data_IF_558220376471
#
_entry.id   IF_558220376471
#
_cell.length_a   1.000
_cell.length_b   1.000
_cell.length_c   1.000
_cell.angle_alpha   90.00
_cell.angle_beta   90.00
_cell.angle_gamma   90.00
#
_symmetry.space_group_name_H-M   'P 1'
#
loop_
_entity.id
_entity.type
_entity.pdbx_description
1 polymer ?
#
# COMPACT_ATOMS: atom_id res chain seq x y z
N UNK A 1 -8.90 -24.79 5.31
CA UNK A 1 -8.07 -23.97 4.26
C UNK A 1 -9.26 -22.61 4.14
N UNK A 2 -8.48 -21.40 4.49
CA UNK A 2 -9.47 -20.31 4.27
C UNK A 2 -9.53 -20.19 2.40
N UNK A 3 -10.66 -19.98 2.37
CA UNK A 3 -11.22 -19.72 0.55
C UNK A 3 -10.43 -18.43 0.19
N UNK A 4 -9.13 -18.50 -0.34
CA UNK A 4 -8.51 -17.68 -1.10
C UNK A 4 -9.86 -16.38 -1.97
N UNK A 5 -9.87 -15.41 -1.03
CA UNK A 5 -10.55 -14.12 -1.77
C UNK A 5 -10.03 -14.13 -3.05
N UNK A 6 -10.52 -13.59 -4.50
CA UNK A 6 -10.36 -13.37 -5.68
C UNK A 6 -9.49 -12.32 -5.48
N UNK A 7 -8.28 -12.63 -5.79
CA UNK A 7 -7.29 -11.15 -5.89
C UNK A 7 -5.83 -11.32 -4.91
N UNK A 8 -5.81 -12.21 -4.11
CA UNK A 8 -4.89 -13.00 -3.07
C UNK A 8 -4.11 -13.16 -3.74
N UNK A 9 -2.68 -12.90 -3.26
CA UNK A 9 -1.06 -12.76 -3.60
C UNK A 9 -1.07 -14.48 -2.82
N UNK A 10 -0.06 -14.94 -3.45
CA UNK A 10 0.61 -16.12 -2.48
C UNK A 10 2.12 -15.32 -1.78
N UNK A 11 2.45 -16.20 -1.20
CA UNK A 11 3.59 -16.25 -0.21
C UNK A 11 4.82 -16.00 -1.22
N UNK A 12 4.70 -16.83 -1.84
CA UNK A 12 5.70 -16.85 -3.13
C UNK A 12 5.48 -15.69 -4.30
N UNK A 13 4.42 -14.86 -4.53
CA UNK A 13 4.32 -14.03 -5.36
C UNK A 13 4.71 -12.45 -4.38
N UNK A 14 4.64 -12.46 -3.23
CA UNK A 14 4.99 -11.47 -2.00
C UNK A 14 6.44 -11.52 -2.17
N UNK A 15 7.18 -12.80 -2.08
CA UNK A 15 8.68 -12.83 -1.73
C UNK A 15 9.46 -12.41 -3.03
N UNK A 16 8.32 -12.52 -4.29
CA UNK A 16 9.18 -12.23 -5.84
C UNK A 16 9.21 -10.37 -5.30
N UNK A 17 7.96 -9.63 -5.35
CA UNK A 17 7.62 -8.58 -5.23
C UNK A 17 9.17 -7.94 -4.12
N UNK A 18 9.24 -8.19 -3.15
CA UNK A 18 10.06 -7.97 -1.68
C UNK A 18 11.47 -7.96 -2.99
N UNK A 19 12.13 -8.95 -3.23
CA UNK A 19 13.18 -9.22 -3.65
C UNK A 19 12.96 -8.25 -5.25
N UNK A 20 12.50 -7.73 -6.15
CA UNK A 20 12.04 -7.15 -7.03
C UNK A 20 12.59 -5.66 -6.48
N UNK A 21 11.60 -5.02 -5.09
CA UNK A 21 11.86 -3.82 -4.43
C UNK A 21 13.61 -3.72 -4.02
N UNK A 22 13.76 -4.79 -3.30
CA UNK A 22 15.36 -5.11 -2.79
C UNK A 22 16.55 -4.41 -4.11
N UNK A 23 16.32 -5.66 -4.82
CA UNK A 23 17.30 -5.16 -6.03
C UNK A 23 17.29 -4.13 -6.97
N UNK A 24 16.02 -3.92 -7.29
CA UNK A 24 15.83 -2.43 -7.91
C UNK A 24 16.83 -1.22 -6.29
N UNK A 25 16.62 -1.05 -5.24
CA UNK A 25 17.53 0.09 -4.40
C UNK A 25 18.68 -0.40 -4.70
N UNK A 26 19.50 -1.97 -4.89
CA UNK A 26 20.25 -1.97 -4.48
C UNK A 26 21.32 -1.77 -5.80
N UNK A 27 20.34 -1.95 -6.96
CA UNK A 27 21.39 -1.27 -8.47
C UNK A 27 21.50 -0.31 -8.40
N UNK A 28 20.36 0.89 -7.93
CA UNK A 28 19.93 2.57 -8.26
C UNK A 28 21.62 3.04 -6.86
N UNK A 29 22.19 2.20 -6.01
CA UNK A 29 23.15 2.29 -5.12
C UNK A 29 24.62 2.32 -6.03
N UNK A 30 24.51 1.43 -6.95
CA UNK A 30 25.61 0.88 -7.15
C UNK A 30 26.33 -0.42 -7.00
N UNK A 31 25.94 -1.38 -6.21
CA UNK A 31 25.49 -2.63 -5.53
C UNK A 31 25.29 -3.42 -6.40
N UNK A 32 26.76 -4.02 -6.92
CA UNK A 32 27.10 -5.35 -7.83
C UNK A 32 25.95 -6.40 -7.23
N UNK A 33 24.77 -6.88 -6.90
CA UNK A 33 24.11 -7.68 -6.64
C UNK A 33 24.90 -9.32 -6.98
N UNK A 34 26.11 -9.40 -5.98
CA UNK A 34 26.64 -10.87 -6.39
C UNK A 34 25.41 -11.92 -6.62
N UNK A 35 26.06 -13.09 -7.56
CA UNK A 35 24.85 -13.93 -8.62
C UNK A 35 24.43 -15.01 -7.23
N UNK A 36 24.31 -14.91 -6.24
CA UNK A 36 24.21 -15.78 -4.69
C UNK A 36 22.53 -15.94 -4.61
N UNK A 37 22.06 -17.48 -5.10
CA UNK A 37 21.19 -17.85 -4.36
C UNK A 37 19.92 -16.95 -4.89
N UNK A 38 20.08 -15.69 -4.81
CA UNK A 38 18.34 -15.34 -4.54
C UNK A 38 18.09 -14.41 -5.98
N UNK A 39 18.66 -14.59 -7.15
CA UNK A 39 18.11 -14.65 -8.56
C UNK A 39 17.33 -15.39 -9.16
N UNK A 40 17.73 -17.10 -8.56
CA UNK A 40 17.06 -18.07 -9.11
C UNK A 40 15.38 -17.07 -8.90
N UNK A 41 14.62 -16.61 -7.66
CA UNK A 41 13.45 -16.51 -8.11
C UNK A 41 12.67 -15.35 -8.73
N UNK A 42 13.90 -14.81 -9.58
CA UNK A 42 13.31 -13.61 -10.61
C UNK A 42 14.10 -13.70 -11.82
N UNK A 43 14.66 -15.14 -11.79
CA UNK A 43 14.97 -16.68 -12.71
C UNK A 43 14.11 -16.14 -14.17
N UNK A 44 14.46 -15.95 -15.28
CA UNK A 44 13.88 -16.63 -16.93
C UNK A 44 12.31 -16.82 -16.59
N UNK A 45 11.56 -15.66 -16.74
CA UNK A 45 10.09 -15.48 -17.33
C UNK A 45 9.64 -15.33 -15.82
N UNK A 46 10.63 -15.14 -14.86
CA UNK A 46 9.66 -14.99 -12.99
C UNK A 46 8.43 -13.88 -13.69
N UNK A 47 9.33 -12.38 -13.92
CA UNK A 47 8.47 -11.36 -14.35
C UNK A 47 7.86 -11.27 -14.97
N UNK A 48 7.61 -12.34 -15.87
CA UNK A 48 6.40 -12.35 -17.04
C UNK A 48 4.82 -12.83 -16.26
N UNK A 49 4.78 -13.60 -14.96
CA UNK A 49 3.81 -13.87 -14.43
C UNK A 49 3.21 -12.91 -14.62
N UNK A 50 1.59 -13.45 -14.91
CA UNK A 50 0.22 -12.54 -14.97
C UNK A 50 0.12 -11.67 -14.16
N UNK A 51 0.45 -11.70 -12.97
CA UNK A 51 0.69 -10.86 -11.75
C UNK A 51 1.10 -9.51 -11.75
N UNK A 52 2.34 -9.76 -11.89
CA UNK A 52 3.41 -8.58 -12.27
C UNK A 52 2.49 -7.31 -13.34
N UNK A 53 1.88 -7.82 -14.18
CA UNK A 53 1.59 -7.00 -15.00
C UNK A 53 -0.04 -6.20 -14.73
N UNK A 54 -0.34 -7.10 -13.88
CA UNK A 54 -1.50 -6.38 -13.11
C UNK A 54 -1.74 -5.16 -12.76
N UNK A 55 -2.88 -4.13 -13.17
CA UNK A 55 -2.87 -2.54 -12.59
C UNK A 55 -3.22 -2.22 -10.74
N UNK A 56 -2.62 -2.13 -10.21
CA UNK A 56 -3.09 -2.28 -8.97
C UNK A 56 -2.27 -0.80 -7.94
N UNK A 57 -2.56 -0.37 -7.06
CA UNK A 57 -2.22 0.43 -6.39
C UNK A 57 -0.92 -0.25 -5.51
N UNK A 58 0.33 0.77 -5.32
CA UNK A 58 1.42 0.27 -4.45
C UNK A 58 2.09 1.13 -4.02
N UNK A 59 2.85 0.42 -2.23
CA UNK A 59 3.13 0.63 -1.88
C UNK A 59 4.29 0.14 -1.77
N UNK A 60 5.62 1.09 -1.60
CA UNK A 60 6.64 0.55 -0.78
C UNK A 60 6.97 0.90 0.59
N UNK A 61 7.08 0.75 1.52
CA UNK A 61 7.87 0.85 2.84
C UNK A 61 9.49 0.80 3.27
N UNK A 62 9.90 1.53 3.83
CA UNK A 62 11.15 1.00 4.26
C UNK A 62 10.96 1.36 5.74
N UNK A 63 12.05 0.60 6.51
CA UNK A 63 12.03 0.24 7.60
C UNK A 63 13.52 0.26 8.32
N UNK A 64 14.19 0.75 9.24
CA UNK A 64 14.78 0.73 10.18
C UNK A 64 14.82 0.17 11.42
N UNK A 65 14.62 -0.30 11.95
CA UNK A 65 14.63 -0.88 13.82
C UNK A 65 13.32 -0.58 14.13
N UNK A 66 12.65 -1.05 12.86
CA UNK A 66 10.79 -0.54 13.48
C UNK A 66 10.20 0.68 12.95
N UNK A 67 11.21 1.57 12.90
CA UNK A 67 11.08 2.90 12.34
C UNK A 67 11.33 3.51 10.95
N UNK A 68 9.75 4.21 10.68
CA UNK A 68 9.90 4.45 9.24
C UNK A 68 11.05 4.87 8.42
N UNK A 69 11.78 4.94 7.36
CA UNK A 69 12.66 5.36 6.78
C UNK A 69 12.42 5.53 5.58
N UNK A 70 11.48 5.50 4.99
CA UNK A 70 11.13 6.16 3.55
C UNK A 70 9.49 5.21 3.28
N UNK A 71 8.27 5.90 2.61
CA UNK A 71 7.15 5.39 2.15
C UNK A 71 6.57 6.14 0.76
N UNK A 72 6.09 5.80 -0.38
CA UNK A 72 6.01 6.06 -1.41
C UNK A 72 5.25 4.83 -2.11
N UNK A 73 3.79 5.75 -2.68
CA UNK A 73 3.10 4.91 -3.27
C UNK A 73 1.60 5.16 -4.10
N UNK A 74 0.99 4.71 -4.69
CA UNK A 74 -0.57 5.31 -5.22
C UNK A 74 -1.71 3.84 -5.07
N UNK A 75 -2.31 4.77 -4.68
CA UNK A 75 -3.42 4.34 -4.57
C UNK A 75 -4.31 3.91 -6.06
N UNK A 76 -4.14 5.08 -6.99
CA UNK A 76 -4.42 4.65 -8.24
C UNK A 76 -3.99 3.53 -9.15
N UNK A 77 -4.56 2.36 -9.52
CA UNK A 77 -3.62 1.60 -10.43
C UNK A 77 -3.21 1.95 -11.90
N UNK A 78 -2.30 3.03 -11.93
CA UNK A 78 -1.93 3.97 -12.89
C UNK A 78 -0.77 3.06 -13.89
N UNK A 79 -0.15 2.07 -13.05
CA UNK A 79 0.68 1.54 -13.62
C UNK A 79 0.54 -0.30 -13.29
N UNK A 80 1.27 -0.92 -13.86
CA UNK A 80 1.64 -2.54 -13.48
C UNK A 80 2.00 -2.76 -12.27
N UNK A 81 1.80 -3.71 -11.13
CA UNK A 81 2.34 -3.84 -10.02
C UNK A 81 3.92 -4.14 -9.78
N UNK A 82 4.69 -4.67 -11.20
CA UNK A 82 6.00 -4.53 -11.61
C UNK A 82 6.20 -3.09 -11.89
N UNK A 83 5.80 -2.78 -12.57
CA UNK A 83 6.35 -0.99 -12.67
C UNK A 83 6.11 0.09 -11.11
N UNK A 84 4.62 -0.48 -10.33
CA UNK A 84 4.76 0.34 -9.51
C UNK A 84 5.86 -0.29 -8.08
N UNK A 85 6.51 -1.14 -8.21
CA UNK A 85 7.03 -1.67 -7.39
C UNK A 85 8.58 -1.15 -7.35
N UNK A 86 8.99 -1.21 -9.00
CA UNK A 86 10.39 -0.52 -9.04
C UNK A 86 10.26 1.12 -9.06
N UNK A 87 9.01 1.71 -9.11
CA UNK A 87 9.16 2.87 -9.47
C UNK A 87 9.06 3.40 -7.33
N UNK A 88 8.04 2.58 -6.72
CA UNK A 88 7.54 3.32 -5.70
C UNK A 88 9.22 2.95 -5.19
N UNK A 89 10.09 1.34 -4.96
CA UNK A 89 11.12 1.56 -4.16
C UNK A 89 11.89 2.52 -4.20
N UNK A 90 12.41 2.94 -5.33
CA UNK A 90 13.14 4.29 -5.77
C UNK A 90 12.78 5.18 -5.00
N UNK A 91 11.69 5.96 -4.96
CA UNK A 91 11.28 7.03 -4.75
C UNK A 91 11.02 6.70 -3.19
N UNK A 92 10.87 5.25 -2.65
CA UNK A 92 10.69 5.33 -1.21
C UNK A 92 12.18 5.40 -0.91
N UNK A 93 13.28 5.14 -1.28
CA UNK A 93 14.92 5.18 -0.89
C UNK A 93 15.31 6.35 -1.31
N UNK A 94 14.81 7.27 -2.16
CA UNK A 94 15.74 8.30 -2.63
C UNK A 94 15.23 9.52 -2.57
N UNK A 95 13.77 9.20 -2.89
CA UNK A 95 13.08 10.72 -3.26
C UNK A 95 11.62 11.15 -1.96
N UNK A 96 11.57 10.34 -1.32
CA UNK A 96 10.81 10.64 -0.06
C UNK A 96 11.29 12.27 0.53
N UNK A 97 10.43 12.86 0.55
CA UNK A 97 10.90 14.41 1.37
C UNK A 97 11.05 14.34 2.26
N UNK A 98 10.71 13.13 3.37
CA UNK A 98 10.95 13.40 4.85
C UNK A 98 12.20 12.90 5.01
N UNK A 99 12.82 12.38 4.45
CA UNK A 99 14.24 11.68 4.48
C UNK A 99 15.71 12.11 3.51
N UNK A 100 16.52 11.76 4.10
CA UNK A 100 17.86 11.88 2.75
C UNK A 100 17.92 10.51 2.18
N UNK A 101 18.32 10.46 1.30
CA UNK A 101 18.31 9.76 0.48
C UNK A 101 19.23 8.55 1.15
N UNK A 102 18.43 7.00 0.70
CA UNK A 102 19.56 5.79 1.31
C UNK A 102 20.88 5.90 1.20
N UNK A 103 21.95 5.51 2.26
CA UNK A 103 22.90 5.33 1.87
C UNK A 103 23.04 3.81 2.04
N UNK A 104 24.64 3.30 1.22
CA UNK A 104 24.56 1.81 0.83
C UNK A 104 25.02 0.99 2.57
N UNK A 105 25.39 2.21 3.86
CA UNK A 105 25.20 1.69 4.91
C UNK A 105 23.87 1.50 5.72
N UNK A 106 22.65 1.59 5.46
CA UNK A 106 21.44 1.84 6.24
C UNK A 106 20.79 0.35 5.18
N UNK A 107 20.65 0.24 3.78
CA UNK A 107 21.17 -0.36 2.30
C UNK A 107 20.21 -2.53 3.44
N UNK A 108 22.10 -2.46 3.94
CA UNK A 108 21.80 -3.67 4.70
C UNK A 108 21.24 -4.26 5.75
N UNK A 109 20.38 -2.92 6.52
CA UNK A 109 19.57 -2.53 7.87
C UNK A 109 18.08 -2.10 7.47
N UNK A 110 17.89 -2.24 6.30
CA UNK A 110 16.65 -1.77 6.02
C UNK A 110 15.73 -2.92 5.85
N UNK A 111 14.60 -3.21 6.40
CA UNK A 111 13.37 -3.96 6.12
C UNK A 111 12.46 -3.55 5.08
N UNK A 112 12.33 -4.18 4.07
CA UNK A 112 11.21 -3.40 2.91
C UNK A 112 9.83 -4.45 3.51
N UNK A 113 8.41 -3.81 3.24
CA UNK A 113 7.20 -3.77 2.66
C UNK A 113 6.77 -3.26 1.95
N UNK A 114 6.41 -4.40 1.00
CA UNK A 114 5.59 -4.23 -0.29
C UNK A 114 4.07 -4.61 -0.30
N UNK A 115 3.12 -3.89 -0.55
CA UNK A 115 1.70 -3.29 -0.29
C UNK A 115 0.88 -3.08 -1.42
N UNK A 116 0.35 -4.36 -1.51
CA UNK A 116 -0.55 -4.48 -2.95
C UNK A 116 -2.14 -4.13 -2.50
N UNK A 117 -2.58 -3.00 -3.10
CA UNK A 117 -4.06 -2.79 -3.16
C UNK A 117 -4.76 -3.20 -3.82
N UNK A 118 -6.66 -3.89 -3.47
CA UNK A 118 -7.53 -4.37 -4.36
C UNK A 118 -7.99 -2.77 -4.95
N UNK A 119 -8.52 -3.27 -6.15
CA UNK A 119 -9.43 -2.30 -6.96
C UNK A 119 -10.26 -1.88 -5.89
N UNK A 120 -10.68 0.07 -5.57
CA UNK A 120 -11.93 -0.19 -4.76
C UNK A 120 -13.08 -0.07 -5.54
N UNK A 121 -13.46 -0.56 -4.12
CA UNK A 121 -15.12 -0.78 -4.94
C UNK A 121 -16.44 0.03 -3.69
N UNK A 122 -17.37 0.81 -4.78
CA UNK A 122 -18.37 1.32 -4.36
C UNK A 122 -19.41 0.68 -2.86
N UNK A 123 -18.79 1.30 -2.04
CA UNK A 123 -19.63 0.48 -0.40
C UNK A 123 -21.31 1.83 -0.52
N UNK A 124 -22.03 1.10 -0.83
CA UNK A 124 -23.70 0.97 -0.82
C UNK A 124 -23.92 1.08 1.04
N UNK A 125 -24.60 2.21 1.28
CA UNK A 125 -25.14 2.33 2.22
C UNK A 125 -26.63 3.43 2.66
N UNK A 126 -26.93 3.35 3.34
CA UNK A 126 -28.39 4.02 4.08
C UNK A 126 -28.29 4.32 5.24
N UNK A 127 -27.78 5.82 5.10
CA UNK A 127 -27.96 6.29 6.43
C UNK A 127 -26.37 6.10 7.44
N UNK A 128 -26.29 7.21 8.37
CA UNK A 128 -25.19 7.03 9.20
C UNK A 128 -25.08 5.56 10.10
N UNK A 129 -25.49 4.80 10.45
CA UNK A 129 -25.98 4.03 11.10
C UNK A 129 -25.66 3.03 10.15
N UNK A 130 -25.96 2.68 9.03
CA UNK A 130 -25.56 1.17 8.56
C UNK A 130 -23.70 1.73 7.91
N UNK A 131 -23.63 3.17 7.11
CA UNK A 131 -22.41 3.20 6.83
C UNK A 131 -21.40 2.70 8.32
N UNK A 132 -21.64 3.26 9.30
CA UNK A 132 -20.68 2.37 10.60
C UNK A 132 -20.41 1.22 10.76
N UNK A 133 -21.87 0.74 10.77
CA UNK A 133 -21.81 -1.22 10.80
C UNK A 133 -21.39 -1.74 9.70
N UNK A 134 -21.34 -1.12 8.55
CA UNK A 134 -20.77 -1.48 6.99
C UNK A 134 -19.31 -2.26 7.16
N UNK A 135 -18.56 -1.08 7.95
CA UNK A 135 -17.17 -0.52 7.62
C UNK A 135 -16.58 -1.75 8.53
N UNK A 136 -14.94 -1.92 8.40
CA UNK A 136 -14.39 -3.21 9.02
C UNK A 136 -13.23 -2.73 9.49
N UNK A 137 -13.49 -1.96 10.97
CA UNK A 137 -12.04 -1.59 11.49
C UNK A 137 -10.90 -2.41 11.51
N UNK A 138 -9.71 -2.16 11.02
CA UNK A 138 -8.42 -2.39 10.91
C UNK A 138 -8.31 -3.42 9.52
N UNK A 139 -9.16 -3.51 8.43
CA UNK A 139 -9.30 -4.28 7.36
C UNK A 139 -9.48 -3.33 5.78
N UNK A 140 -10.70 -2.33 6.13
CA UNK A 140 -10.91 -1.21 5.21
C UNK A 140 -9.96 -0.30 4.93
N UNK A 141 -9.55 -0.32 4.16
CA UNK A 141 -9.03 1.21 3.81
C UNK A 141 -10.26 2.01 3.48
N UNK A 142 -10.08 3.42 3.00
CA UNK A 142 -11.21 3.93 2.70
C UNK A 142 -11.22 5.34 1.98
N UNK A 143 -12.07 5.24 1.30
CA UNK A 143 -12.20 6.25 0.08
C UNK A 143 -13.30 7.74 0.61
N UNK A 144 -13.21 8.23 0.92
CA UNK A 144 -14.44 9.45 0.95
C UNK A 144 -14.45 10.66 -0.63
N UNK A 145 -15.52 10.75 -0.59
CA UNK A 145 -15.37 12.18 -1.97
C UNK A 145 -17.11 12.31 -2.18
N UNK A 146 -17.08 14.21 -1.91
CA UNK A 146 -18.24 14.81 -2.39
C UNK A 146 -17.16 16.68 -3.27
N UNK A 147 -18.12 15.69 -4.68
CA UNK A 147 -17.86 17.54 -5.61
C UNK A 147 -15.95 17.49 -6.11
N UNK A 148 -15.49 17.91 -5.41
CA UNK A 148 -13.63 17.95 -5.56
C UNK A 148 -13.28 17.72 -4.68
N UNK A 149 -13.64 17.55 -3.47
CA UNK A 149 -13.59 17.14 -2.00
C UNK A 149 -12.99 15.71 -2.11
N UNK A 150 -11.84 14.85 -1.12
CA UNK A 150 -11.64 13.71 -1.63
C UNK A 150 -10.55 13.41 -0.69
N UNK A 151 -10.50 12.03 0.08
CA UNK A 151 -9.43 11.85 1.07
C UNK A 151 -9.79 10.52 0.80
N UNK A 152 -8.29 9.70 1.51
CA UNK A 152 -8.36 8.22 1.69
C UNK A 152 -7.32 8.21 3.36
N UNK A 153 -8.02 6.79 4.14
CA UNK A 153 -7.24 6.30 4.71
C UNK A 153 -7.04 4.56 4.47
N UNK A 154 -5.38 4.63 5.16
CA UNK A 154 -5.18 3.01 4.64
C UNK A 154 -5.42 2.36 5.86
N UNK A 155 -5.79 1.37 5.62
CA UNK A 155 -6.30 -0.20 6.83
C UNK A 155 -5.54 0.28 7.99
N UNK A 156 -4.08 0.93 7.98
CA UNK A 156 -3.19 0.76 9.74
C UNK A 156 -3.43 2.08 9.92
N UNK A 157 -4.11 3.22 9.72
CA UNK A 157 -4.93 4.56 10.50
C UNK A 157 -6.10 3.77 11.19
N UNK A 158 -6.84 2.40 11.62
CA UNK A 158 -7.47 1.88 12.68
C UNK A 158 -6.83 1.87 13.67
N UNK A 159 -5.35 1.57 13.90
CA UNK A 159 -4.44 1.23 14.86
C UNK A 159 -4.46 2.61 15.80
N UNK A 160 -4.44 3.94 14.95
CA UNK A 160 -4.96 5.11 15.74
C UNK A 160 -6.52 5.70 16.01
N UNK A 161 -6.70 5.18 14.78
CA UNK A 161 -8.23 5.15 15.69
C UNK A 161 -9.37 4.05 14.60
N UNK A 162 -9.63 3.76 16.25
CA UNK A 162 -10.30 2.23 16.60
C UNK A 162 -11.53 2.96 16.12
N UNK A 163 -12.17 4.09 16.80
CA UNK A 163 -13.61 3.97 16.33
C UNK A 163 -14.22 4.37 15.06
N UNK A 164 -15.01 3.89 14.61
CA UNK A 164 -15.50 4.05 13.03
C UNK A 164 -16.01 5.65 12.88
N UNK A 165 -16.51 6.16 14.14
CA UNK A 165 -17.12 7.49 13.58
C UNK A 165 -15.88 8.56 13.85
N UNK A 166 -14.80 8.52 14.85
CA UNK A 166 -13.67 9.31 14.75
C UNK A 166 -13.13 8.89 13.23
N UNK A 167 -13.04 7.91 12.90
CA UNK A 167 -12.31 7.33 11.58
C UNK A 167 -12.74 8.29 10.61
N UNK A 168 -13.90 8.22 10.39
CA UNK A 168 -14.93 9.05 9.40
C UNK A 168 -14.47 10.64 9.26
N UNK A 169 -14.37 10.91 11.12
CA UNK A 169 -14.71 12.36 11.26
C UNK A 169 -13.28 13.08 10.65
N UNK A 170 -12.00 12.38 10.84
CA UNK A 170 -10.52 12.53 10.53
C UNK A 170 -10.90 12.12 9.33
N UNK A 171 -11.26 11.34 8.47
CA UNK A 171 -11.74 11.52 7.15
C UNK A 171 -11.52 12.51 6.35
N UNK A 172 -12.98 12.97 7.19
CA UNK A 172 -13.91 14.39 6.68
C UNK A 172 -13.11 15.02 6.98
N UNK A 173 -12.35 15.80 8.22
CA UNK A 173 -11.31 16.95 8.29
C UNK A 173 -10.25 16.81 6.71
N UNK A 174 -9.76 15.51 7.12
CA UNK A 174 -8.72 15.54 5.81
C UNK A 174 -9.20 15.53 3.89
N UNK A 175 -9.99 15.34 4.10
CA UNK A 175 -11.05 16.00 2.49
C UNK A 175 -11.29 17.46 2.78
N UNK A 176 -10.97 18.05 3.32
CA UNK A 176 -11.43 19.49 3.82
C UNK A 176 -12.81 19.75 3.96
N UNK A 177 -13.39 18.78 4.41
CA UNK A 177 -15.12 18.85 4.48
C UNK A 177 -15.19 18.99 6.42
N UNK A 178 -16.57 19.41 6.83
CA UNK A 178 -16.93 18.98 8.11
C UNK A 178 -16.74 17.63 8.61
N UNK A 179 -16.50 17.76 10.12
CA UNK A 179 -16.13 16.58 10.55
C UNK A 179 -17.43 15.49 10.80
N UNK A 180 -18.65 16.15 10.56
CA UNK A 180 -20.03 15.51 10.87
C UNK A 180 -20.28 15.32 9.32
N UNK A 181 -19.49 15.74 8.27
CA UNK A 181 -20.06 15.36 6.80
C UNK A 181 -20.59 13.90 6.79
N UNK A 182 -20.18 12.77 6.95
CA UNK A 182 -20.13 11.68 7.31
C UNK A 182 -21.30 10.96 7.63
N UNK A 183 -22.10 11.90 8.61
CA UNK A 183 -23.48 11.95 9.00
C UNK A 183 -24.71 11.92 8.31
N UNK A 184 -24.23 12.87 6.88
CA UNK A 184 -25.45 13.56 6.35
C UNK A 184 -26.01 12.45 4.99
N UNK A 185 -24.81 11.71 5.08
CA UNK A 185 -25.44 10.21 4.18
C UNK A 185 -24.66 11.04 2.56
N UNK A 186 -24.36 11.99 2.27
CA UNK A 186 -23.56 12.63 0.71
C UNK A 186 -22.89 12.23 0.50
N UNK A 187 -22.28 11.10 1.20
CA UNK A 187 -20.82 11.05 0.46
C UNK A 187 -20.63 9.98 -0.24
N UNK A 188 -19.79 9.82 -1.51
CA UNK A 188 -20.00 8.74 -1.81
C UNK A 188 -18.42 8.04 -1.29
N UNK A 189 -18.60 6.42 -0.91
CA UNK A 189 -17.88 6.15 -0.26
C UNK A 189 -16.98 4.73 -0.95
N UNK A 190 -15.64 4.79 -1.14
CA UNK A 190 -15.23 3.51 -1.78
C UNK A 190 -14.47 2.60 -0.33
N UNK A 191 -14.80 1.41 -0.30
CA UNK A 191 -13.46 0.57 0.16
C UNK A 191 -12.47 0.17 -0.49
N UNK A 192 -11.60 -0.61 0.19
CA UNK A 192 -10.20 -1.22 -0.38
C UNK A 192 -9.51 -1.94 0.50
N UNK A 193 -8.90 -2.92 0.01
CA UNK A 193 -8.41 -3.87 1.22
C UNK A 193 -6.66 -3.95 0.75
N UNK A 194 -5.74 -3.96 1.52
CA UNK A 194 -4.27 -4.43 1.39
C UNK A 194 -3.97 -5.59 1.72
N UNK A 195 -3.13 -5.96 0.95
CA UNK A 195 -1.70 -7.40 0.89
C UNK A 195 -1.07 -6.81 1.40
N UNK A 196 0.39 -7.13 2.51
CA UNK A 196 1.15 -6.52 2.50
C UNK A 196 2.29 -7.64 2.50
N UNK A 197 3.38 -7.34 2.08
CA UNK A 197 4.22 -9.20 2.43
C UNK A 197 5.71 -7.67 3.01
N UNK A 198 6.58 -8.43 4.03
CA UNK A 198 7.40 -8.13 5.04
C UNK A 198 8.53 -8.80 4.94
N UNK A 199 9.95 -8.41 4.65
CA UNK A 199 10.83 -9.19 4.75
C UNK A 199 11.15 -9.31 6.26
N UNK A 200 11.55 -10.87 6.58
CA UNK A 200 11.79 -11.30 7.45
C UNK A 200 12.95 -10.59 8.41
#
# INVERSE_FOLDING_TARGET
MKNKKKGDYSIEEGRMLLKLARMTIGENLGLNNDKNSDYDLLADGALEKKFFNEKKGVFVTLQINNSLRGCIGSLEPYETIKQGVINNAINAAFHDPRFTPLSENEFNRVDIEVSILSTPEKLVYSGKDDLVSKLEPGVDGVIISKGSAGATFLPQVWEQLPDTKDFLSHLCRKAGLSADEWEKGELEIKIYHVQCFQED
#
